data_IF_686895615013
#
_entry.id   IF_686895615013
#
_cell.length_a   1.000
_cell.length_b   1.000
_cell.length_c   1.000
_cell.angle_alpha   90.00
_cell.angle_beta   90.00
_cell.angle_gamma   90.00
#
_symmetry.space_group_name_H-M   'P 1'
#
loop_
_entity.id
_entity.type
_entity.pdbx_description
1 polymer ?
#
# COMPACT_ATOMS: atom_id res chain seq x y z
N UNK A 1 3.12 -21.30 14.13
CA UNK A 1 3.55 -21.68 12.65
C UNK A 1 2.98 -19.62 12.31
N UNK A 2 3.73 -19.20 11.47
CA UNK A 2 3.10 -17.98 10.83
C UNK A 2 2.41 -17.84 10.22
N UNK A 3 1.21 -16.94 10.64
CA UNK A 3 0.26 -16.39 10.34
C UNK A 3 0.33 -16.18 8.83
N UNK A 4 0.53 -16.36 7.76
CA UNK A 4 0.72 -16.08 6.35
C UNK A 4 -0.84 -14.80 5.91
N UNK A 5 -0.88 -13.75 5.40
CA UNK A 5 -1.89 -12.86 5.06
C UNK A 5 -1.18 -11.82 3.73
N UNK A 6 -1.70 -12.63 2.60
CA UNK A 6 -1.67 -12.07 2.00
C UNK A 6 -2.39 -10.14 1.29
N UNK A 7 -1.95 -9.50 1.13
CA UNK A 7 -2.28 -7.77 0.88
C UNK A 7 -2.66 -7.35 -0.11
N UNK A 8 -3.45 -7.53 -0.83
CA UNK A 8 -3.53 -6.37 -2.50
C UNK A 8 -3.50 -4.95 -1.72
N UNK A 9 -3.06 -3.91 -2.69
CA UNK A 9 -2.63 -2.90 -2.08
C UNK A 9 -2.33 -1.82 -3.05
N UNK A 10 -2.44 -0.36 -2.75
CA UNK A 10 -1.67 0.24 -3.81
C UNK A 10 -1.27 1.61 -2.92
N UNK A 11 -0.33 2.31 -3.31
CA UNK A 11 0.14 3.25 -2.39
C UNK A 11 -0.22 4.27 -2.48
N UNK A 12 -1.16 4.50 -3.51
CA UNK A 12 -2.29 6.12 -3.62
C UNK A 12 -3.29 5.87 -2.77
N UNK A 13 -4.01 4.82 -2.43
CA UNK A 13 -5.12 4.48 -1.67
C UNK A 13 -4.91 4.31 0.08
N UNK A 14 -5.02 5.50 0.55
CA UNK A 14 -5.46 5.92 1.76
C UNK A 14 -5.85 5.15 3.02
N UNK A 15 -6.48 4.17 2.53
CA UNK A 15 -6.90 2.77 3.52
C UNK A 15 -6.04 1.75 3.24
N UNK A 16 -5.44 1.74 1.98
CA UNK A 16 -4.13 0.91 2.49
C UNK A 16 -2.82 0.99 3.05
N UNK A 17 -2.69 2.33 2.78
CA UNK A 17 -1.70 2.61 4.31
C UNK A 17 -2.09 2.47 5.63
N UNK A 18 -3.47 2.69 6.23
CA UNK A 18 -3.99 2.70 7.20
C UNK A 18 -4.04 1.06 7.77
N UNK A 19 -4.34 0.06 6.68
CA UNK A 19 -4.45 -1.17 6.47
C UNK A 19 -2.73 -1.92 6.77
N UNK A 20 -2.40 -1.50 6.13
CA UNK A 20 -0.55 -1.48 6.45
C UNK A 20 -0.06 -1.38 7.85
N UNK A 21 -0.18 0.11 8.23
CA UNK A 21 0.16 0.36 9.44
C UNK A 21 -0.60 -0.68 10.44
N UNK A 22 -1.90 -1.26 10.55
CA UNK A 22 -2.54 -2.23 11.50
C UNK A 22 -1.88 -3.22 11.14
N UNK A 23 -1.68 -3.70 10.06
CA UNK A 23 -0.79 -5.67 10.27
C UNK A 23 0.70 -5.00 11.18
N UNK A 24 0.98 -4.31 10.76
CA UNK A 24 2.36 -3.97 10.92
C UNK A 24 2.94 -3.31 12.71
N UNK A 25 1.14 -3.15 13.23
CA UNK A 25 1.08 -2.74 14.79
C UNK A 25 0.46 -4.01 15.33
N UNK A 26 0.10 -4.70 14.67
CA UNK A 26 0.19 -6.14 15.15
C UNK A 26 1.00 -7.51 15.09
N UNK A 27 1.65 -7.02 14.40
CA UNK A 27 3.28 -8.21 14.32
C UNK A 27 3.72 -8.53 15.18
N UNK A 28 3.67 -7.64 16.39
CA UNK A 28 4.66 -8.11 17.59
C UNK A 28 3.56 -9.06 18.76
N UNK A 29 2.12 -8.56 18.46
CA UNK A 29 1.39 -9.70 18.74
C UNK A 29 1.02 -10.93 18.49
N UNK A 30 0.98 -11.26 16.81
CA UNK A 30 0.84 -12.30 16.33
C UNK A 30 2.38 -12.49 15.54
N UNK A 31 2.54 -13.70 15.23
CA UNK A 31 3.94 -14.42 14.35
C UNK A 31 3.10 -14.05 12.69
N UNK A 32 3.37 -12.90 12.34
CA UNK A 32 2.98 -12.47 10.74
C UNK A 32 3.88 -12.37 9.93
N UNK A 33 3.42 -13.13 8.91
CA UNK A 33 3.96 -13.15 7.62
C UNK A 33 3.41 -12.03 6.91
N UNK A 34 3.27 -11.17 6.05
CA UNK A 34 2.71 -10.49 4.95
C UNK A 34 3.47 -10.36 3.74
N UNK A 35 2.96 -10.76 3.02
CA UNK A 35 3.11 -10.82 1.37
C UNK A 35 1.94 -9.19 1.24
N UNK A 36 2.94 -8.11 0.88
CA UNK A 36 2.22 -7.66 0.18
C UNK A 36 2.22 -7.26 -1.63
N UNK A 37 1.15 -7.38 -2.03
CA UNK A 37 1.10 -7.00 -3.55
C UNK A 37 0.26 -6.22 -4.11
N UNK A 38 1.35 -5.45 -4.92
CA UNK A 38 0.36 -4.10 -5.48
C UNK A 38 0.03 -4.70 -6.80
N UNK A 39 -1.45 -3.64 -6.76
CA UNK A 39 -2.62 -3.56 -7.05
C UNK A 39 -3.13 -1.97 -7.68
N UNK A 40 -2.59 -1.95 -8.76
CA UNK A 40 -3.03 -0.37 -9.18
C UNK A 40 -4.30 0.07 -9.58
N UNK A 41 -4.80 1.17 -8.96
CA UNK A 41 -6.29 1.15 -9.02
C UNK A 41 -6.19 2.48 -10.34
N UNK A 42 -5.45 3.08 -10.17
CA UNK A 42 -5.20 4.26 -11.10
C UNK A 42 -4.01 4.41 -12.10
N UNK A 43 -3.98 3.49 -13.55
CA UNK A 43 -2.80 3.20 -14.21
C UNK A 43 -2.91 4.19 -15.25
N UNK A 44 -3.97 4.92 -15.36
CA UNK A 44 -3.96 5.85 -16.30
C UNK A 44 -4.09 7.21 -16.20
N UNK A 45 -3.66 7.27 -14.86
CA UNK A 45 -3.20 8.92 -14.12
C UNK A 45 -1.79 9.13 -14.32
N UNK A 46 -1.43 10.26 -14.80
CA UNK A 46 0.05 10.85 -15.42
C UNK A 46 1.17 10.28 -14.39
N UNK A 47 1.90 9.94 -14.30
CA UNK A 47 3.30 9.96 -13.72
C UNK A 47 3.87 11.27 -13.12
N UNK A 48 3.56 12.53 -14.06
CA UNK A 48 3.96 13.59 -13.66
C UNK A 48 3.14 14.15 -12.35
N UNK A 49 1.61 13.47 -12.42
CA UNK A 49 0.78 13.83 -11.37
C UNK A 49 0.08 15.24 -11.56
N UNK A 50 -0.89 15.26 -11.14
CA UNK A 50 -1.81 16.75 -11.31
C UNK A 50 -2.33 16.92 -9.83
N UNK A 51 -1.82 18.41 -9.87
CA UNK A 51 -2.06 18.67 -8.66
C UNK A 51 -3.51 18.80 -7.75
N UNK A 52 -3.69 18.33 -7.17
CA UNK A 52 -5.15 17.41 -6.00
C UNK A 52 -5.52 18.58 -5.85
N UNK A 53 -5.76 19.97 -6.11
CA UNK A 53 -6.77 21.07 -5.75
C UNK A 53 -7.32 21.22 -7.27
N UNK A 54 -6.66 20.67 -8.55
CA UNK A 54 -7.21 21.23 -9.41
C UNK A 54 -7.95 19.58 -10.36
N UNK A 55 -7.66 18.70 -10.04
CA UNK A 55 -8.06 17.58 -10.40
C UNK A 55 -9.48 17.06 -9.61
N UNK A 56 -9.86 18.01 -8.82
CA UNK A 56 -11.29 18.05 -8.23
C UNK A 56 -12.16 18.56 -8.09
N UNK A 57 -13.59 18.09 -8.44
CA UNK A 57 -14.85 18.79 -8.63
C UNK A 57 -14.88 19.96 -7.29
N UNK A 58 -15.27 20.94 -7.80
CA UNK A 58 -15.15 22.04 -6.25
C UNK A 58 -16.75 21.74 -5.57
N UNK A 59 -17.94 20.85 -6.24
CA UNK A 59 -18.90 20.34 -5.74
C UNK A 59 -18.77 19.10 -4.19
N UNK A 60 -17.69 18.26 -4.39
CA UNK A 60 -17.53 17.15 -3.67
C UNK A 60 -16.84 17.68 -2.19
N UNK A 61 -16.07 19.29 -1.84
CA UNK A 61 -15.49 19.54 -1.06
C UNK A 61 -15.87 18.55 0.82
N UNK A 62 -17.47 18.64 1.04
CA UNK A 62 -18.16 18.05 2.15
C UNK A 62 -17.58 16.78 2.52
N UNK A 63 -17.65 15.96 1.36
CA UNK A 63 -17.56 14.74 1.11
C UNK A 63 -16.40 14.21 1.32
N UNK A 64 -15.42 15.12 0.71
CA UNK A 64 -13.85 14.65 1.12
C UNK A 64 -13.48 14.58 2.41
N UNK A 65 -14.26 16.15 3.20
CA UNK A 65 -13.64 16.30 4.74
C UNK A 65 -14.13 15.50 5.52
N UNK A 66 -15.58 15.11 5.13
CA UNK A 66 -15.82 13.86 5.87
C UNK A 66 -15.06 12.72 5.67
N UNK A 67 -14.81 12.50 4.75
CA UNK A 67 -13.94 11.26 4.51
C UNK A 67 -12.46 11.07 4.91
N UNK A 68 -11.91 12.44 5.19
CA UNK A 68 -10.85 12.63 5.35
C UNK A 68 -10.42 12.62 7.09
N UNK A 69 -11.42 13.34 7.22
CA UNK A 69 -11.97 12.97 9.29
C UNK A 69 -11.86 11.65 9.62
N UNK A 70 -12.67 10.40 8.57
CA UNK A 70 -12.71 8.77 9.26
C UNK A 70 -11.48 8.87 8.85
N UNK A 71 -10.79 8.84 7.79
CA UNK A 71 -9.24 8.19 7.67
C UNK A 71 -8.48 8.55 8.55
N UNK A 72 -8.16 10.05 8.92
CA UNK A 72 -7.15 10.52 9.84
C UNK A 72 -7.89 9.55 11.44
N UNK A 73 -9.12 9.42 12.02
CA UNK A 73 -9.25 8.64 12.72
C UNK A 73 -9.02 7.46 13.32
N UNK A 74 -8.70 6.63 11.87
CA UNK A 74 -8.43 5.20 11.93
C UNK A 74 -6.46 5.08 11.90
N UNK A 75 -6.23 6.29 11.67
CA UNK A 75 -4.69 6.42 11.38
C UNK A 75 -4.29 6.52 13.05
N UNK A 76 -5.15 7.76 13.70
CA UNK A 76 -4.63 7.75 14.80
C UNK A 76 -4.92 6.79 15.65
N UNK A 77 -5.88 5.60 15.64
CA UNK A 77 -6.17 4.58 16.74
C UNK A 77 -4.78 3.68 16.25
N UNK A 78 -4.06 4.16 15.34
CA UNK A 78 -2.87 2.72 14.93
C UNK A 78 -2.03 3.43 15.51
N UNK A 79 -1.62 4.88 15.79
CA UNK A 79 -1.15 5.70 16.20
C UNK A 79 0.10 6.38 15.32
N UNK A 80 -0.09 6.22 14.34
CA UNK A 80 0.50 7.52 12.96
C UNK A 80 -0.67 8.24 12.55
N UNK A 81 -0.02 9.77 12.01
CA UNK A 81 -0.71 10.20 11.03
C UNK A 81 -0.67 10.80 9.63
N UNK A 82 -1.81 11.14 9.02
CA UNK A 82 -1.44 11.18 7.06
C UNK A 82 -2.47 12.54 7.13
N UNK A 83 -2.07 12.72 5.90
CA UNK A 83 -2.82 13.97 5.17
C UNK A 83 -3.26 13.73 3.97
N UNK A 84 -3.74 14.48 3.53
CA UNK A 84 -4.57 14.68 1.82
C UNK A 84 -3.25 14.86 1.00
N UNK A 85 -3.11 13.86 0.15
CA UNK A 85 -2.23 13.72 -1.11
C UNK A 85 -2.17 15.01 -1.59
N UNK A 86 -1.00 16.19 -2.03
CA UNK A 86 -1.05 17.07 -2.98
C UNK A 86 -0.83 16.89 -4.29
N UNK A 87 -0.77 15.46 -4.73
CA UNK A 87 -0.71 15.17 -5.91
C UNK A 87 -1.06 13.74 -6.76
N UNK A 88 -2.22 13.82 -7.44
CA UNK A 88 -2.86 12.33 -8.10
C UNK A 88 -1.98 12.13 -8.90
N UNK A 89 -1.59 10.67 -9.03
CA UNK A 89 -0.51 10.45 -10.01
C UNK A 89 -0.66 9.06 -9.75
N UNK A 90 0.13 8.46 -10.89
CA UNK A 90 0.08 6.89 -10.63
C UNK A 90 0.96 6.40 -10.08
N UNK A 91 1.06 4.90 -9.42
CA UNK A 91 1.85 4.28 -8.74
C UNK A 91 2.45 3.34 -9.41
N UNK A 92 2.97 3.36 -10.37
CA UNK A 92 3.37 2.20 -11.12
C UNK A 92 4.90 1.95 -11.24
N UNK A 93 5.79 3.31 -10.78
CA UNK A 93 7.43 3.41 -10.29
C UNK A 93 7.59 2.71 -8.99
N UNK A 94 6.70 3.11 -8.05
CA UNK A 94 6.89 2.65 -6.60
C UNK A 94 6.62 1.28 -6.63
N UNK A 95 5.42 0.82 -7.24
CA UNK A 95 5.19 -0.76 -7.33
C UNK A 95 6.12 -1.54 -8.02
N UNK A 96 6.47 -1.22 -9.40
CA UNK A 96 8.11 -1.70 -9.62
C UNK A 96 9.13 -1.81 -8.84
N UNK A 97 9.69 -0.54 -7.93
CA UNK A 97 10.47 -0.76 -7.14
C UNK A 97 10.42 -1.51 -6.35
N UNK A 98 9.33 -1.38 -5.65
CA UNK A 98 8.93 -2.60 -4.56
C UNK A 98 8.62 -3.68 -4.78
N UNK A 99 8.72 -4.59 -6.11
CA UNK A 99 8.54 -5.65 -6.54
C UNK A 99 10.16 -6.18 -6.99
N UNK A 100 11.30 -5.01 -7.03
CA UNK A 100 12.81 -5.54 -7.01
C UNK A 100 13.16 -5.58 -5.29
N UNK A 101 12.77 -4.36 -4.77
CA UNK A 101 12.95 -4.73 -3.14
C UNK A 101 12.45 -5.84 -2.92
N UNK A 102 11.71 -6.58 -3.00
CA UNK A 102 11.51 -7.45 -2.40
C UNK A 102 12.45 -9.10 -2.90
N UNK A 103 13.10 -8.98 -3.81
CA UNK A 103 14.37 -10.12 -3.98
C UNK A 103 15.38 -9.91 -2.88
N UNK A 104 15.23 -8.44 -2.23
CA UNK A 104 16.24 -8.56 -1.20
C UNK A 104 16.19 -8.52 0.28
N UNK A 105 14.51 -9.03 0.08
CA UNK A 105 13.89 -8.50 1.57
C UNK A 105 13.69 -7.18 2.49
N UNK A 106 13.92 -6.07 1.37
CA UNK A 106 13.84 -5.05 2.03
C UNK A 106 12.33 -4.07 1.20
N UNK A 107 11.37 -4.97 0.57
CA UNK A 107 10.21 -4.68 0.60
C UNK A 107 9.30 -4.04 1.49
N UNK A 108 9.12 -4.28 3.03
CA UNK A 108 8.62 -3.46 3.95
C UNK A 108 8.81 -2.47 4.08
N UNK A 109 10.60 -1.93 4.49
CA UNK A 109 11.25 -0.67 4.77
C UNK A 109 10.75 0.57 3.56
N UNK A 110 10.90 -0.21 2.21
CA UNK A 110 10.55 0.72 0.91
C UNK A 110 8.78 0.94 1.11
N UNK A 111 8.12 -0.21 0.70
CA UNK A 111 6.75 0.30 1.28
C UNK A 111 6.62 1.46 2.88
N UNK A 112 6.97 1.32 3.82
CA UNK A 112 6.59 2.61 4.39
C UNK A 112 7.05 3.59 4.37
N UNK A 113 8.53 3.88 3.70
CA UNK A 113 9.16 5.01 3.01
C UNK A 113 8.43 5.61 1.89
N UNK A 114 7.48 4.99 0.98
CA UNK A 114 6.74 5.63 -0.15
C UNK A 114 5.48 6.01 0.18
N UNK A 115 4.77 4.98 1.61
CA UNK A 115 3.26 5.38 1.96
C UNK A 115 3.48 6.81 2.47
N UNK A 116 4.65 6.90 3.29
CA UNK A 116 4.76 8.02 4.18
C UNK A 116 5.25 9.28 3.45
N UNK A 117 6.07 8.87 1.99
CA UNK A 117 6.46 10.18 1.18
C UNK A 117 5.36 10.74 0.23
N UNK A 118 4.32 9.55 0.02
CA UNK A 118 3.01 10.33 -0.32
C UNK A 118 1.85 10.69 0.56
N UNK A 119 1.65 10.65 1.71
CA UNK A 119 0.64 11.06 2.49
C UNK A 119 1.23 11.92 3.63
N UNK A 120 2.21 12.32 4.02
CA UNK A 120 2.79 12.93 5.15
C UNK A 120 3.78 14.27 4.49
N UNK A 121 4.98 13.59 3.22
CA UNK A 121 6.12 14.59 2.82
C UNK A 121 5.31 15.40 1.33
N UNK A 122 3.96 14.57 1.25
CA UNK A 122 3.19 15.07 -0.30
C UNK A 122 4.17 14.85 -1.52
N UNK A 123 5.01 14.24 -1.81
CA UNK A 123 5.83 13.53 -2.54
C UNK A 123 5.20 13.21 -3.86
N UNK A 124 6.02 13.26 -4.96
CA UNK A 124 5.27 12.73 -6.42
C UNK A 124 5.92 11.02 -6.41
N UNK A 125 5.22 10.24 -5.71
CA UNK A 125 5.40 8.76 -6.22
C UNK A 125 5.63 7.99 -7.64
N UNK A 126 4.78 9.21 -8.73
CA UNK A 126 5.09 8.50 -10.05
C UNK A 126 6.04 8.75 -10.60
N UNK A 127 6.75 9.96 -9.97
CA UNK A 127 8.50 10.12 -10.59
C UNK A 127 9.18 9.32 -10.52
N UNK A 128 10.02 8.81 -11.54
CA UNK A 128 10.81 7.44 -11.09
C UNK A 128 12.23 8.31 -10.30
N UNK A 129 12.56 9.25 -10.22
CA UNK A 129 13.86 10.20 -9.37
C UNK A 129 13.23 10.00 -8.30
N UNK A 130 12.11 10.53 -7.61
CA UNK A 130 11.66 10.15 -6.49
C UNK A 130 11.42 8.95 -5.63
N UNK A 131 11.11 8.08 -6.10
CA UNK A 131 11.05 6.62 -5.85
C UNK A 131 12.15 6.47 -5.94
N UNK A 132 13.52 6.41 -6.78
CA UNK A 132 14.65 5.91 -6.77
C UNK A 132 15.28 6.35 -5.11
N UNK A 133 15.24 7.49 -4.91
CA UNK A 133 15.88 8.55 -4.07
C UNK A 133 14.79 7.60 -2.92
N UNK A 134 13.50 7.28 -2.57
CA UNK A 134 13.08 6.69 -1.75
C UNK A 134 13.97 5.36 -1.52
N UNK A 135 14.03 4.85 -2.13
CA UNK A 135 14.71 3.30 -2.68
C UNK A 135 16.07 3.28 -1.71
N UNK A 136 16.95 4.12 -2.02
CA UNK A 136 18.24 4.66 -2.04
C UNK A 136 18.45 4.77 -0.14
N UNK A 137 17.24 5.36 -0.04
CA UNK A 137 16.78 5.74 1.82
C UNK A 137 16.48 4.30 2.60
N UNK A 138 16.30 3.28 2.07
CA UNK A 138 15.42 2.22 2.36
C UNK A 138 16.79 1.31 2.32
N UNK A 139 18.15 1.92 1.91
CA UNK A 139 19.11 1.14 1.29
C UNK A 139 19.38 -0.21 0.47
N UNK A 140 18.67 0.25 -1.10
CA UNK A 140 18.40 -0.10 -2.00
C UNK A 140 19.75 0.80 -2.92
N UNK A 141 20.61 0.26 -3.48
CA UNK A 141 21.51 0.45 -4.46
C UNK A 141 20.24 1.48 -5.93
N UNK A 142 21.07 2.73 -6.12
CA UNK A 142 19.42 3.88 -6.96
C UNK A 142 19.72 3.33 -8.10
N UNK A 143 21.11 2.94 -8.82
CA UNK A 143 21.03 2.62 -10.09
C UNK A 143 20.07 1.20 -10.29
N UNK A 144 20.30 0.63 -9.25
CA UNK A 144 19.77 -0.88 -9.53
C UNK A 144 18.15 -0.31 -9.54
N UNK A 145 17.68 0.03 -8.63
CA UNK A 145 15.90 0.16 -8.18
C UNK A 145 15.71 1.28 -9.95
N UNK A 146 16.51 2.19 -10.31
CA UNK A 146 16.08 3.18 -11.22
C UNK A 146 16.30 1.77 -12.89
N UNK A 147 16.98 1.36 -13.04
CA UNK A 147 16.94 0.47 -14.10
C UNK A 147 15.90 -0.82 -13.63
N UNK A 148 15.33 -0.87 -12.53
CA UNK A 148 14.29 -2.12 -11.92
C UNK A 148 12.76 -1.68 -12.53
N UNK A 149 12.16 0.09 -12.26
CA UNK A 149 11.02 0.55 -12.63
C UNK A 149 11.03 0.50 -14.45
N UNK A 150 12.06 0.54 -15.16
CA UNK A 150 12.21 0.53 -16.53
C UNK A 150 12.03 -1.01 -16.92
N UNK A 151 12.06 -1.83 -16.30
CA UNK A 151 12.26 -3.21 -16.79
C UNK A 151 10.97 -4.14 -16.81
N UNK A 152 11.03 -4.65 -18.09
CA UNK A 152 9.55 -5.45 -18.53
C UNK A 152 9.55 -6.74 -17.56
N UNK A 153 10.11 -7.13 -16.72
CA UNK A 153 10.32 -7.73 -15.60
C UNK A 153 9.67 -7.50 -14.22
N UNK A 154 9.15 -6.50 -14.20
CA UNK A 154 8.90 -5.90 -13.10
C UNK A 154 7.40 -5.40 -13.50
N UNK A 155 7.42 -5.00 -14.52
CA UNK A 155 6.11 -5.03 -15.24
C UNK A 155 5.19 -6.30 -15.63
N UNK A 156 5.72 -6.70 -15.62
CA UNK A 156 5.19 -8.52 -15.49
C UNK A 156 4.56 -8.97 -14.51
N UNK A 157 5.45 -8.50 -13.38
CA UNK A 157 5.34 -8.71 -11.97
C UNK A 157 4.13 -8.18 -11.80
N UNK A 158 4.13 -6.78 -11.94
CA UNK A 158 2.54 -6.08 -11.63
C UNK A 158 1.12 -6.46 -12.46
N UNK A 159 1.32 -7.02 -14.16
CA UNK A 159 0.60 -7.69 -14.83
C UNK A 159 -0.26 -9.23 -13.88
N UNK A 160 0.93 -10.07 -13.22
CA UNK A 160 0.50 -11.06 -12.57
C UNK A 160 -0.10 -10.90 -11.20
N UNK A 161 0.35 -9.38 -11.07
CA UNK A 161 -0.85 -9.57 -9.30
C UNK A 161 -2.27 -9.15 -9.20
N UNK A 162 -2.23 -8.22 -10.88
CA UNK A 162 -3.53 -7.92 -11.24
C UNK A 162 -4.29 -9.21 -11.52
N UNK A 163 -3.63 -10.01 -12.11
CA UNK A 163 -3.94 -11.42 -12.24
C UNK A 163 -4.61 -12.16 -11.30
N UNK A 164 -3.67 -12.48 -10.74
CA UNK A 164 -3.74 -13.08 -9.20
C UNK A 164 -5.29 -12.35 -8.07
N UNK A 165 -5.35 -10.96 -8.69
CA UNK A 165 -6.09 -10.22 -7.65
C UNK A 165 -7.85 -10.53 -8.43
N UNK A 166 -7.40 -10.70 -9.83
CA UNK A 166 -8.98 -10.84 -10.61
C UNK A 166 -9.59 -11.86 -10.55
N UNK A 167 -8.40 -13.01 -10.26
CA UNK A 167 -8.68 -14.16 -10.24
C UNK A 167 -9.29 -15.12 -8.50
N UNK A 168 -8.95 -14.11 -7.97
CA UNK A 168 -9.25 -14.23 -6.17
C UNK A 168 -10.52 -13.40 -6.16
N UNK A 169 -10.74 -12.47 -6.96
CA UNK A 169 -12.41 -11.73 -6.87
C UNK A 169 -11.55 -10.34 -6.28
N UNK A 170 -10.78 -10.04 -6.29
CA UNK A 170 -10.66 -8.45 -5.73
C UNK A 170 -11.14 -7.81 -6.41
N UNK A 171 -12.11 -6.53 -5.81
CA UNK A 171 -12.82 -5.63 -6.40
C UNK A 171 -12.62 -4.43 -6.19
N UNK A 172 -11.31 -4.37 -5.35
CA UNK A 172 -10.71 -3.09 -4.71
C UNK A 172 -9.90 -3.37 -3.44
N UNK A 173 -9.40 -2.12 -2.93
CA UNK A 173 -8.16 -2.50 -2.21
C UNK A 173 -8.26 -1.46 -0.84
N UNK A 174 -7.46 -1.70 -0.09
CA UNK A 174 -6.91 -3.16 0.37
C UNK A 174 -7.89 -4.36 0.43
N UNK A 175 -7.40 -5.12 0.12
CA UNK A 175 -8.15 -6.95 0.34
C UNK A 175 -6.80 -7.55 0.52
N UNK A 176 -7.12 -8.36 2.31
CA UNK A 176 -6.50 -9.19 2.95
C UNK A 176 -6.90 -10.60 2.39
N UNK A 177 -6.18 -11.35 2.70
CA UNK A 177 -6.28 -12.79 2.40
C UNK A 177 -6.02 -13.38 3.56
N UNK A 178 -6.47 -13.79 4.78
CA UNK A 178 -5.57 -14.82 5.92
C UNK A 178 -5.77 -16.05 5.80
N UNK A 179 -5.35 -16.88 4.96
CA UNK A 179 -5.51 -17.94 4.18
C UNK A 179 -6.43 -17.73 3.05
N UNK A 180 -7.23 -18.43 2.93
CA UNK A 180 -8.00 -18.51 2.03
C UNK A 180 -9.54 -17.10 2.18
N UNK A 181 -9.71 -16.94 3.42
CA UNK A 181 -10.40 -16.27 3.61
C UNK A 181 -10.09 -14.02 3.37
N UNK A 182 -11.24 -14.37 2.23
CA UNK A 182 -10.91 -12.54 1.90
C UNK A 182 -11.82 -11.22 3.15
N UNK A 183 -10.65 -10.34 3.32
CA UNK A 183 -11.56 -9.59 4.00
C UNK A 183 -10.82 -7.66 2.97
N UNK A 184 -12.23 -7.46 2.91
CA UNK A 184 -12.14 -6.14 2.24
C UNK A 184 -12.09 -4.99 2.83
N UNK A 185 -11.06 -4.09 2.75
CA UNK A 185 -11.06 -2.70 3.08
C UNK A 185 -10.36 -2.67 4.82
N UNK A 186 -9.88 -1.43 4.95
CA UNK A 186 -9.02 -1.27 6.29
C UNK A 186 -10.01 -1.47 7.40
N UNK A 187 -9.80 -2.19 8.39
CA UNK A 187 -10.47 -2.64 9.53
C UNK A 187 -9.91 -1.70 10.53
N UNK A 188 -10.64 -1.61 11.81
CA UNK A 188 -10.07 -0.68 12.85
C UNK A 188 -9.46 -2.13 13.42
N UNK A 189 -8.41 -1.29 14.59
CA UNK A 189 -7.37 -2.14 15.11
C UNK A 189 -7.74 -3.35 15.81
N UNK A 190 -8.42 -3.05 16.40
CA UNK A 190 -9.33 -4.04 17.15
C UNK A 190 -10.38 -4.95 16.85
N UNK A 191 -10.73 -4.89 15.56
CA UNK A 191 -11.74 -5.57 14.45
C UNK A 191 -10.27 -6.51 14.08
N UNK A 192 -9.53 -6.06 13.22
CA UNK A 192 -8.69 -6.92 13.05
C UNK A 192 -7.36 -7.63 13.70
N UNK A 193 -7.10 -6.89 15.09
CA UNK A 193 -6.87 -8.19 16.53
C UNK A 193 -7.78 -9.02 16.59
N UNK A 194 -9.03 -8.91 17.02
CA UNK A 194 -9.83 -10.32 17.14
C UNK A 194 -10.40 -11.12 15.81
N UNK A 195 -10.00 -10.71 14.45
CA UNK A 195 -9.73 -11.49 13.11
C UNK A 195 -8.71 -12.53 13.24
N UNK A 196 -7.36 -11.84 13.80
CA UNK A 196 -6.32 -12.43 13.43
C UNK A 196 -5.84 -13.49 14.67
N UNK A 197 -6.85 -13.22 16.16
CA UNK A 197 -7.20 -13.93 17.28
C UNK A 197 -7.68 -15.31 16.45
N UNK A 198 -9.11 -15.08 15.69
CA UNK A 198 -9.74 -16.43 15.55
C UNK A 198 -9.08 -17.06 14.61
N UNK A 199 -8.35 -16.06 13.62
CA UNK A 199 -7.17 -17.30 12.42
C UNK A 199 -6.38 -17.83 13.09
N UNK A 200 -5.38 -17.43 13.68
CA UNK A 200 -4.45 -18.10 14.95
C UNK A 200 -4.96 -19.33 15.44
N UNK A 201 -5.96 -19.37 16.07
CA UNK A 201 -7.00 -19.99 16.94
C UNK A 201 -7.01 -21.51 15.63
N UNK A 202 -7.63 -21.17 14.77
CA UNK A 202 -8.06 -21.74 13.74
C UNK A 202 -6.74 -22.30 12.69
N UNK A 203 -5.84 -22.06 12.68
CA UNK A 203 -4.65 -22.35 12.00
C UNK A 203 -3.34 -23.16 12.41
N UNK A 204 -3.71 -23.06 14.42
CA UNK A 204 -3.05 -23.72 15.19
C UNK A 204 -3.25 -25.12 15.83
N UNK A 205 -5.05 -25.49 14.99
CA UNK A 205 -5.73 -27.01 15.53
C UNK A 205 -5.55 -27.75 14.46
#
# INVERSE_FOLDING_TARGET
MALKIVMFSDYICPFCYVGFETIRKLKPEFDIELEWRGFQIHPDWPAAGIPADKAREPGDRASRVALWERISAMADAVGFSMKPPAVLTNSRAALAATEFARESGRDEALEERIYRAYFNDGENIGDAGVVTRLAAEAGLDAGEVSDAIKSPKYEMRLKNNSLAAHQRGVSGVPTFFIGEFPLVGAQSLDAMRAILKRANERFAS
#
